data_IF_471312793495
#
_entry.id   IF_471312793495
#
_cell.length_a   1.000
_cell.length_b   1.000
_cell.length_c   1.000
_cell.angle_alpha   90.00
_cell.angle_beta   90.00
_cell.angle_gamma   90.00
#
_symmetry.space_group_name_H-M   'P 1'
#
loop_
_entity.id
_entity.type
_entity.pdbx_description
1 polymer ?
#
# COMPACT_ATOMS: atom_id res chain seq x y z
N UNK A 1 -15.63 1.89 18.83
CA UNK A 1 -14.92 2.87 18.17
C UNK A 1 -13.67 1.53 17.47
N UNK A 2 -13.58 1.47 16.05
CA UNK A 2 -12.71 0.92 15.66
C UNK A 2 -11.40 1.98 15.14
N UNK A 3 -10.27 1.68 15.70
CA UNK A 3 -9.21 2.43 15.19
C UNK A 3 -8.88 3.30 13.83
N UNK A 4 -8.55 4.01 14.04
CA UNK A 4 -8.36 4.71 12.50
C UNK A 4 -7.35 4.11 12.12
N UNK A 5 -7.14 3.89 10.50
CA UNK A 5 -6.17 2.83 10.31
C UNK A 5 -4.90 3.97 10.48
N UNK A 6 -3.94 2.59 10.13
CA UNK A 6 -2.56 3.53 10.60
C UNK A 6 -1.63 4.55 9.71
N UNK A 7 -2.02 5.59 9.02
CA UNK A 7 -1.19 5.81 8.01
C UNK A 7 0.26 5.62 7.61
N UNK A 8 0.00 5.35 6.63
CA UNK A 8 1.70 5.06 5.72
C UNK A 8 2.17 5.90 4.50
N UNK A 9 3.03 6.23 4.44
CA UNK A 9 3.78 6.48 3.05
C UNK A 9 4.41 5.67 2.22
N UNK A 10 4.12 5.28 1.24
CA UNK A 10 4.03 4.56 -0.02
C UNK A 10 4.60 5.13 -0.69
N UNK A 11 6.15 5.22 -1.41
CA UNK A 11 6.81 6.07 -2.35
C UNK A 11 8.05 5.18 -3.46
N UNK A 12 8.31 5.74 -4.34
CA UNK A 12 8.54 5.51 -5.94
C UNK A 12 10.51 6.00 -5.12
N UNK A 13 11.22 5.59 -6.07
CA UNK A 13 12.52 6.04 -5.80
C UNK A 13 12.87 6.79 -5.64
N UNK A 14 11.98 8.25 -6.42
CA UNK A 14 12.53 9.30 -6.97
C UNK A 14 11.30 10.14 -5.40
N UNK A 15 11.13 9.55 -4.75
CA UNK A 15 10.39 10.13 -3.40
C UNK A 15 8.62 10.37 -3.72
N UNK A 16 8.18 9.95 -5.06
CA UNK A 16 6.63 10.29 -5.21
C UNK A 16 6.06 9.55 -4.62
N UNK A 17 4.25 9.88 -4.46
CA UNK A 17 3.68 8.92 -3.87
C UNK A 17 2.92 7.70 -4.89
N UNK A 18 2.92 6.87 -4.11
CA UNK A 18 2.50 5.25 -5.46
C UNK A 18 1.12 5.18 -4.86
N UNK A 19 0.50 5.81 -6.25
CA UNK A 19 -1.25 6.07 -6.17
C UNK A 19 -1.31 4.39 -6.98
N UNK A 20 -2.80 4.45 -7.13
CA UNK A 20 -3.62 3.72 -7.90
C UNK A 20 -4.44 3.93 -8.90
N UNK A 21 -4.61 3.35 -10.31
CA UNK A 21 -5.36 3.89 -11.37
C UNK A 21 -6.59 3.79 -10.96
N UNK A 22 -7.12 3.77 -12.13
CA UNK A 22 -8.90 3.32 -12.16
C UNK A 22 -9.33 1.66 -12.52
N UNK A 23 -8.37 1.22 -12.76
CA UNK A 23 -8.46 -0.33 -13.29
C UNK A 23 -7.29 -1.02 -12.61
N UNK A 24 -6.80 -1.00 -11.19
CA UNK A 24 -6.26 -1.15 -10.14
C UNK A 24 -4.81 -1.75 -10.47
N UNK A 25 -4.20 -0.47 -11.28
CA UNK A 25 -2.63 -0.48 -11.50
C UNK A 25 -1.90 -0.12 -10.45
N UNK A 26 -0.88 -0.43 -10.10
CA UNK A 26 0.11 1.08 -9.31
C UNK A 26 0.55 1.89 -10.40
N UNK A 27 0.32 3.19 -10.13
CA UNK A 27 0.58 4.32 -10.89
C UNK A 27 2.59 4.52 -11.41
N UNK A 28 3.08 3.62 -10.17
CA UNK A 28 4.58 3.93 -9.85
C UNK A 28 5.37 2.50 -9.43
N UNK A 29 6.24 2.02 -9.93
CA UNK A 29 7.10 1.33 -8.90
C UNK A 29 7.37 1.47 -7.29
N UNK A 30 6.65 1.09 -6.15
CA UNK A 30 7.03 1.20 -4.95
C UNK A 30 8.40 0.95 -4.54
N UNK A 31 9.09 1.39 -3.95
CA UNK A 31 10.77 1.68 -3.41
C UNK A 31 10.86 2.13 -2.34
N UNK A 32 9.88 2.28 -1.49
CA UNK A 32 10.14 2.89 0.29
C UNK A 32 8.73 2.55 1.01
N UNK A 33 8.73 2.15 1.79
CA UNK A 33 7.57 2.27 2.99
C UNK A 33 8.07 3.06 4.44
N UNK A 34 7.35 3.99 3.91
CA UNK A 34 7.42 4.80 5.55
C UNK A 34 6.53 4.38 6.82
N UNK A 35 6.42 4.20 8.00
CA UNK A 35 5.14 3.74 8.76
C UNK A 35 6.51 3.12 10.22
N UNK A 36 5.53 4.39 11.19
CA UNK A 36 6.13 4.70 12.24
C UNK A 36 7.26 5.32 12.81
N UNK A 37 7.39 6.44 11.16
CA UNK A 37 8.79 7.03 11.26
C UNK A 37 10.13 6.64 10.92
N UNK A 38 9.85 4.73 10.32
CA UNK A 38 10.75 3.92 10.19
C UNK A 38 10.59 3.74 8.79
N UNK A 39 11.73 3.84 7.92
CA UNK A 39 11.51 3.84 6.22
C UNK A 39 12.43 2.15 5.93
N UNK A 40 11.23 1.54 5.46
CA UNK A 40 11.35 0.14 4.87
C UNK A 40 11.87 0.35 3.72
N UNK A 41 12.97 -0.02 3.12
CA UNK A 41 12.84 -0.64 1.37
C UNK A 41 11.96 -1.91 0.94
N UNK A 42 11.26 -1.35 0.30
CA UNK A 42 10.02 -2.38 -0.95
C UNK A 42 11.00 -3.78 -1.60
N UNK A 43 11.46 -4.54 -1.13
CA UNK A 43 11.79 -5.67 -1.53
C UNK A 43 10.57 -6.20 -2.44
N UNK A 44 9.12 -6.10 -1.87
CA UNK A 44 8.61 -7.22 -3.17
C UNK A 44 6.85 -6.60 -3.00
N UNK A 45 5.82 -6.88 -3.59
CA UNK A 45 5.05 -6.41 -3.14
C UNK A 45 3.57 -7.66 -4.58
N UNK A 46 2.53 -7.48 -3.95
CA UNK A 46 1.27 -8.27 -4.39
C UNK A 46 0.19 -7.62 -4.46
N UNK A 47 -0.42 -7.44 -5.48
CA UNK A 47 -1.80 -6.50 -5.80
C UNK A 47 -1.11 -5.38 -7.03
N UNK A 48 -2.55 -4.27 -6.76
CA UNK A 48 -3.31 -4.07 -5.62
C UNK A 48 -4.39 -4.81 -5.88
N UNK A 49 -5.18 -5.47 -5.36
CA UNK A 49 -6.77 -5.73 -5.19
C UNK A 49 -7.78 -4.90 -4.62
N UNK A 50 -8.88 -5.17 -5.70
CA UNK A 50 -9.88 -4.12 -5.21
C UNK A 50 -10.68 -4.30 -4.06
N UNK A 51 -10.65 -2.76 -2.79
CA UNK A 51 -11.73 -3.08 -1.78
C UNK A 51 -12.60 -2.45 -1.83
N UNK A 52 -13.83 -3.57 -2.32
CA UNK A 52 -15.07 -2.41 -3.04
C UNK A 52 -16.19 -3.44 -3.20
N UNK A 53 -17.30 -3.00 -2.92
CA UNK A 53 -18.44 -4.08 -3.19
C UNK A 53 -19.12 -3.81 -4.64
N UNK A 54 -18.08 -3.88 -5.83
CA UNK A 54 -18.48 -4.11 -6.94
C UNK A 54 -17.17 -4.76 -7.91
N UNK A 55 -16.85 -5.68 -7.31
CA UNK A 55 -15.51 -6.52 -7.83
C UNK A 55 -16.30 -7.18 -9.07
N UNK A 56 -17.54 -7.35 -9.23
CA UNK A 56 -18.26 -8.02 -10.10
C UNK A 56 -18.78 -7.34 -11.37
N UNK A 57 -18.42 -5.78 -11.43
CA UNK A 57 -18.88 -5.06 -12.12
C UNK A 57 -17.75 -4.50 -13.24
N UNK A 58 -17.30 -4.75 -14.15
CA UNK A 58 -16.00 -4.57 -14.84
C UNK A 58 -15.73 -3.25 -15.30
N UNK A 59 -17.10 -2.42 -15.20
CA UNK A 59 -17.41 -0.87 -16.19
C UNK A 59 -16.86 0.24 -14.64
N UNK A 60 -16.75 -0.50 -13.43
CA UNK A 60 -16.67 0.31 -12.03
C UNK A 60 -15.58 0.43 -11.88
N UNK A 61 -15.16 1.94 -11.48
CA UNK A 61 -13.75 2.53 -11.35
C UNK A 61 -12.88 1.80 -9.76
N UNK A 62 -12.02 1.40 -9.67
CA UNK A 62 -11.32 1.06 -8.50
C UNK A 62 -11.29 2.59 -7.96
N UNK A 63 -11.62 2.18 -6.20
CA UNK A 63 -11.58 3.43 -5.64
C UNK A 63 -10.99 3.40 -4.09
N UNK A 64 -10.96 1.91 -4.22
CA UNK A 64 -10.13 1.59 -2.98
C UNK A 64 -9.70 -0.03 -3.52
N UNK A 65 -7.85 0.16 -3.06
CA UNK A 65 -7.54 -1.16 -2.96
C UNK A 65 -6.52 -1.68 -1.96
N UNK A 66 -6.67 -2.93 -1.57
CA UNK A 66 -5.55 -3.89 -0.85
C UNK A 66 -4.21 -3.96 -1.41
N UNK A 67 -2.60 -3.50 -0.93
CA UNK A 67 -0.84 -3.86 -1.37
C UNK A 67 -0.76 -4.84 -0.43
N UNK A 68 -0.22 -5.87 -0.64
CA UNK A 68 0.67 -6.49 0.48
C UNK A 68 2.41 -5.87 0.06
N UNK A 69 3.28 -6.04 0.89
CA UNK A 69 4.62 -4.98 0.95
C UNK A 69 4.99 -5.62 1.57
N UNK A 70 6.53 -6.11 1.56
CA UNK A 70 7.38 -6.76 1.68
C UNK A 70 8.89 -5.67 2.34
N UNK A 71 8.69 -4.89 3.50
CA UNK A 71 9.70 -3.96 3.49
C UNK A 71 10.69 -4.32 4.66
N UNK A 72 11.78 -3.91 4.48
CA UNK A 72 13.21 -4.46 4.75
C UNK A 72 13.79 -3.13 5.68
N UNK A 73 14.30 -3.23 6.84
CA UNK A 73 14.81 -1.77 7.38
C UNK A 73 16.19 -1.69 7.33
N UNK A 74 16.63 -0.74 7.35
CA UNK A 74 18.60 -0.18 7.33
C UNK A 74 19.08 -1.44 8.60
N UNK A 75 18.18 -1.73 9.26
CA UNK A 75 19.02 -3.18 10.38
C UNK A 75 18.89 -4.46 10.03
N UNK A 76 18.15 -4.47 8.69
CA UNK A 76 18.15 -5.30 8.12
C UNK A 76 16.44 -6.57 8.78
N UNK A 77 15.93 -5.90 9.32
CA UNK A 77 14.43 -6.24 10.27
C UNK A 77 13.14 -6.17 9.29
N UNK A 78 12.82 -7.56 8.72
CA UNK A 78 11.92 -7.72 7.55
C UNK A 78 10.46 -7.33 7.80
N UNK A 79 9.45 -6.66 7.30
CA UNK A 79 7.69 -7.26 7.86
C UNK A 79 7.25 -7.11 6.40
N UNK A 80 6.02 -7.81 6.57
CA UNK A 80 4.86 -7.69 5.94
C UNK A 80 3.89 -6.70 6.31
N UNK A 81 3.42 -5.67 5.35
CA UNK A 81 2.19 -5.05 5.34
C UNK A 81 1.18 -4.94 4.93
N UNK A 82 -0.10 -5.27 5.31
CA UNK A 82 -1.45 -5.15 4.25
C UNK A 82 -1.61 -3.77 4.50
N UNK A 83 -1.71 -3.20 3.04
CA UNK A 83 -1.96 -1.84 3.14
C UNK A 83 -3.38 -1.81 2.61
N UNK A 84 -4.42 -0.54 2.65
CA UNK A 84 -5.10 -0.37 2.12
C UNK A 84 -5.36 1.11 1.11
N UNK A 85 -5.16 1.31 -0.12
CA UNK A 85 -5.65 2.56 -0.17
C UNK A 85 -7.15 3.52 -0.53
N UNK A 86 -7.20 4.11 0.52
CA UNK A 86 -8.66 4.99 0.42
C UNK A 86 -8.10 6.54 -0.04
N UNK A 87 -9.16 7.26 -0.88
CA UNK A 87 -9.02 8.72 -1.34
C UNK A 87 -7.70 9.22 -1.62
N UNK A 88 -7.04 8.44 -1.84
CA UNK A 88 -5.54 8.68 -2.54
C UNK A 88 -5.09 8.66 -1.67
N UNK A 89 -4.81 8.21 -0.22
CA UNK A 89 -3.77 7.88 0.78
C UNK A 89 -3.96 6.16 1.25
N UNK A 90 -3.09 5.91 1.60
CA UNK A 90 -2.08 4.91 2.45
C UNK A 90 -2.77 4.95 3.68
N UNK A 91 -2.75 3.85 3.93
CA UNK A 91 -2.91 3.18 5.53
C UNK A 91 -2.75 1.80 5.78
N UNK A 92 -2.22 1.25 7.10
CA UNK A 92 -1.94 0.12 7.26
C UNK A 92 -3.21 -0.93 7.99
N UNK A 93 -3.28 -1.82 7.47
CA UNK A 93 -3.99 -2.75 8.28
C UNK A 93 -4.05 -3.75 9.05
N UNK A 94 -2.81 -4.33 9.06
CA UNK A 94 -1.85 -5.47 9.12
C UNK A 94 -0.62 -5.23 9.24
N UNK A 95 0.46 -6.14 9.97
CA UNK A 95 1.86 -5.89 9.74
C UNK A 95 1.86 -7.21 10.48
N UNK A 96 2.90 -7.92 10.05
CA UNK A 96 3.50 -9.27 10.34
C UNK A 96 4.69 -9.37 9.90
N UNK A 97 5.43 -10.40 11.08
CA UNK A 97 7.09 -10.44 11.00
C UNK A 97 7.11 -11.89 11.44
#
# INVERSE_FOLDING_TARGET
>A
MLAEPEPVALVDGAGGDVGITGDAELTVTPSRLVHGGTVREVVSWAGPWPAGERWWDEQALVRAAHLQVVGVAADGGQLVFLLIRTGGKWAVEGVHG
#
